data_IF_843840530073
#
_entry.id   IF_843840530073
#
_cell.length_a   1.000
_cell.length_b   1.000
_cell.length_c   1.000
_cell.angle_alpha   90.00
_cell.angle_beta   90.00
_cell.angle_gamma   90.00
#
_symmetry.space_group_name_H-M   'P 1'
#
loop_
_entity.id
_entity.type
_entity.pdbx_description
1 polymer ?
#
# COMPACT_ATOMS: atom_id res chain seq x y z
N UNK A 1 -57.05 -0.79 17.30
CA UNK A 1 -55.33 -1.48 17.92
C UNK A 1 -55.08 -1.14 18.95
N UNK A 2 -55.38 -1.62 20.26
CA UNK A 2 -55.19 -1.07 21.79
C UNK A 2 -55.08 -2.28 22.95
N UNK A 3 -54.18 -3.18 22.27
CA UNK A 3 -54.06 -4.58 23.25
C UNK A 3 -52.86 -5.34 23.29
N UNK A 4 -51.74 -4.15 23.74
CA UNK A 4 -50.26 -4.64 24.03
C UNK A 4 -49.67 -4.42 25.21
N UNK A 5 -50.39 -2.72 25.64
CA UNK A 5 -49.54 -2.40 26.85
C UNK A 5 -49.70 -3.07 28.48
N UNK A 6 -50.72 -4.17 28.44
CA UNK A 6 -51.18 -4.23 29.81
C UNK A 6 -50.33 -5.57 30.45
N UNK A 7 -49.62 -5.99 29.09
CA UNK A 7 -48.46 -7.12 30.15
C UNK A 7 -47.06 -6.76 30.40
N UNK A 8 -46.53 -6.02 30.04
CA UNK A 8 -45.40 -4.75 30.63
C UNK A 8 -45.67 -4.46 31.87
N UNK A 9 -46.69 -4.03 32.49
CA UNK A 9 -47.26 -3.47 33.62
C UNK A 9 -47.70 -4.06 34.80
N UNK A 10 -48.19 -5.57 34.29
CA UNK A 10 -48.44 -6.38 35.52
C UNK A 10 -47.17 -7.56 35.65
N UNK A 11 -45.90 -7.55 35.10
CA UNK A 11 -44.61 -7.83 35.33
C UNK A 11 -44.05 -6.65 35.91
N UNK A 12 -44.22 -5.59 35.94
CA UNK A 12 -43.13 -4.54 36.67
C UNK A 12 -43.91 -4.63 38.05
N UNK A 13 -44.80 -4.75 38.32
CA UNK A 13 -45.77 -4.83 39.85
C UNK A 13 -45.76 -5.87 40.70
N UNK A 14 -45.63 -6.95 39.79
CA UNK A 14 -45.29 -8.61 40.52
C UNK A 14 -43.88 -8.25 40.66
N UNK A 15 -43.03 -7.60 40.04
CA UNK A 15 -41.57 -8.13 40.21
C UNK A 15 -41.25 -6.69 41.35
N UNK A 16 -41.56 -5.59 41.56
CA UNK A 16 -41.54 -5.09 42.62
C UNK A 16 -42.21 -5.25 43.98
N UNK A 17 -43.33 -6.37 43.87
CA UNK A 17 -44.18 -6.24 44.91
C UNK A 17 -43.32 -8.20 45.63
N UNK A 18 -42.51 -8.90 45.02
CA UNK A 18 -41.75 -10.03 45.23
C UNK A 18 -39.83 -9.30 45.90
N UNK A 19 -39.50 -8.40 45.82
CA UNK A 19 -38.13 -7.93 46.38
C UNK A 19 -38.43 -7.36 47.82
N UNK A 20 -39.39 -7.19 48.04
CA UNK A 20 -39.81 -6.38 49.13
C UNK A 20 -39.82 -7.55 50.55
N UNK A 21 -39.92 -8.82 50.10
CA UNK A 21 -39.70 -10.01 51.10
C UNK A 21 -38.89 -10.96 51.01
N UNK A 22 -37.90 -10.93 50.80
CA UNK A 22 -36.36 -11.96 50.41
C UNK A 22 -35.70 -10.97 52.09
N UNK A 23 -35.62 -12.41 53.13
CA UNK A 23 -34.32 -12.45 54.48
C UNK A 23 -32.82 -11.81 53.80
N UNK A 24 -32.75 -11.06 54.83
CA UNK A 24 -31.21 -10.24 54.55
C UNK A 24 -30.38 -11.63 54.42
N UNK A 25 -30.52 -12.82 53.84
CA UNK A 25 -29.04 -13.94 54.01
C UNK A 25 -29.15 -13.79 52.35
N UNK A 26 -29.91 -13.80 51.79
CA UNK A 26 -30.19 -14.48 50.06
C UNK A 26 -29.44 -12.65 49.61
N UNK A 27 -29.50 -11.81 49.88
CA UNK A 27 -29.23 -10.44 49.27
C UNK A 27 -27.71 -10.33 49.10
N UNK A 28 -26.70 -11.13 50.02
CA UNK A 28 -25.25 -11.21 49.93
C UNK A 28 -24.83 -12.42 49.09
N UNK A 29 -25.56 -13.08 48.56
CA UNK A 29 -25.33 -14.40 47.62
C UNK A 29 -25.75 -13.46 46.40
N UNK A 30 -27.08 -12.49 46.13
CA UNK A 30 -27.50 -11.71 44.95
C UNK A 30 -26.50 -11.18 44.69
N UNK A 31 -25.77 -10.39 45.57
CA UNK A 31 -24.29 -9.19 45.24
C UNK A 31 -23.18 -10.03 44.88
N UNK A 32 -23.15 -10.94 45.44
CA UNK A 32 -22.37 -11.35 44.96
C UNK A 32 -22.18 -12.10 43.48
N UNK A 33 -23.37 -12.93 43.00
CA UNK A 33 -23.47 -13.27 41.74
C UNK A 33 -23.51 -12.03 41.09
N UNK A 34 -24.11 -10.83 41.28
CA UNK A 34 -24.18 -9.92 40.24
C UNK A 34 -22.51 -9.02 40.53
N UNK A 35 -22.21 -9.24 41.16
CA UNK A 35 -20.73 -8.81 41.09
C UNK A 35 -19.77 -9.75 40.08
N UNK A 36 -19.63 -11.23 40.40
CA UNK A 36 -19.42 -12.26 39.75
C UNK A 36 -19.71 -11.84 37.91
N UNK A 37 -21.46 -11.77 37.71
CA UNK A 37 -22.12 -11.44 36.43
C UNK A 37 -21.04 -10.46 35.64
N UNK A 38 -21.10 -9.37 36.48
CA UNK A 38 -20.27 -7.59 36.02
C UNK A 38 -18.81 -8.44 35.63
N UNK A 39 -17.96 -8.95 36.64
CA UNK A 39 -16.45 -9.41 36.47
C UNK A 39 -16.46 -10.07 35.31
N UNK A 40 -17.93 -10.72 34.80
CA UNK A 40 -17.54 -12.06 33.93
C UNK A 40 -17.76 -11.45 32.73
N UNK A 41 -18.47 -10.17 32.85
CA UNK A 41 -19.24 -9.07 31.35
C UNK A 41 -18.50 -7.94 31.06
N UNK A 42 -17.54 -7.66 31.95
CA UNK A 42 -16.69 -6.62 31.82
C UNK A 42 -15.51 -7.32 30.65
N UNK A 43 -14.63 -8.27 30.50
CA UNK A 43 -13.97 -8.76 29.38
C UNK A 43 -14.79 -9.23 28.35
N UNK A 44 -16.18 -9.41 28.64
CA UNK A 44 -17.00 -9.77 27.10
C UNK A 44 -17.02 -8.33 26.63
N UNK A 45 -17.45 -7.02 27.12
CA UNK A 45 -17.21 -6.11 26.90
C UNK A 45 -16.32 -4.96 25.98
N UNK A 46 -14.95 -5.82 27.09
CA UNK A 46 -13.94 -5.41 26.46
C UNK A 46 -13.66 -5.86 24.89
N UNK A 47 -13.81 -7.09 24.79
CA UNK A 47 -13.33 -7.67 23.53
C UNK A 47 -14.12 -7.31 22.58
N UNK A 48 -15.43 -7.12 22.73
CA UNK A 48 -16.24 -6.41 21.78
C UNK A 48 -15.52 -4.62 21.84
N UNK A 49 -14.55 -4.07 22.21
CA UNK A 49 -14.20 -2.75 21.81
C UNK A 49 -12.53 -2.62 21.60
N UNK A 50 -12.56 -3.81 20.64
CA UNK A 50 -11.15 -4.43 19.73
C UNK A 50 -11.86 -4.47 18.45
N UNK A 51 -12.88 -3.73 17.77
CA UNK A 51 -12.89 -4.07 16.31
C UNK A 51 -11.71 -2.90 16.07
N UNK A 52 -10.88 -3.94 15.60
CA UNK A 52 -9.36 -3.26 14.90
C UNK A 52 -9.81 -2.80 13.38
N UNK A 53 -9.15 -1.59 13.39
CA UNK A 53 -9.01 -0.85 12.52
C UNK A 53 -9.03 -1.98 10.93
N UNK A 54 -9.61 -1.65 10.02
CA UNK A 54 -9.91 -3.37 9.41
C UNK A 54 -9.20 -2.47 7.91
N UNK A 55 -7.90 -3.36 8.06
CA UNK A 55 -6.70 -3.44 6.99
C UNK A 55 -6.95 -4.20 6.04
N UNK A 56 -6.72 -3.98 5.19
CA UNK A 56 -7.18 -4.70 3.58
C UNK A 56 -5.43 -4.95 3.05
N UNK A 57 -5.45 -6.09 2.98
CA UNK A 57 -4.50 -6.99 2.02
C UNK A 57 -4.74 -6.69 0.88
N UNK A 58 -4.27 -6.06 -0.98
CA UNK A 58 -4.85 -6.35 -1.87
C UNK A 58 -3.34 -6.44 -2.83
N UNK A 59 -3.60 -7.30 -3.70
CA UNK A 59 -2.53 -7.69 -4.74
C UNK A 59 -2.64 -7.57 -6.12
N UNK A 60 -2.40 -6.64 -6.86
CA UNK A 60 -2.15 -5.95 -7.68
C UNK A 60 -1.33 -6.80 -9.38
N UNK A 61 -1.52 -7.53 -10.23
CA UNK A 61 -0.95 -7.89 -10.82
C UNK A 61 -0.51 -7.08 -11.91
N UNK A 62 0.95 -7.00 -12.61
CA UNK A 62 1.33 -5.97 -13.31
C UNK A 62 0.34 -5.79 -14.76
N UNK A 63 0.79 -4.78 -15.48
CA UNK A 63 0.20 -4.66 -16.72
C UNK A 63 0.69 -4.96 -17.75
N UNK A 64 0.56 -6.32 -18.40
CA UNK A 64 1.44 -6.78 -19.33
C UNK A 64 1.95 -6.19 -20.87
N UNK A 65 1.19 -5.41 -21.17
CA UNK A 65 1.18 -4.56 -22.50
C UNK A 65 2.72 -3.69 -22.59
N UNK A 66 2.53 -2.91 -21.23
CA UNK A 66 3.40 -2.15 -20.65
C UNK A 66 4.25 -2.38 -19.91
N UNK A 67 4.72 -3.21 -19.93
CA UNK A 67 5.97 -4.11 -19.00
C UNK A 67 6.38 -4.86 -19.86
N UNK A 68 7.87 -5.04 -19.38
CA UNK A 68 8.98 -5.78 -20.35
C UNK A 68 10.58 -4.58 -20.13
N UNK A 69 11.19 -5.03 -21.36
CA UNK A 69 12.35 -4.28 -21.43
C UNK A 69 12.97 -3.79 -22.68
N UNK A 70 13.26 -2.40 -22.49
CA UNK A 70 13.98 -1.45 -23.44
C UNK A 70 15.67 -1.62 -23.87
N UNK A 71 16.16 -2.68 -25.27
CA UNK A 71 17.48 -2.53 -25.14
C UNK A 71 18.23 -1.17 -26.13
N UNK A 72 19.60 -0.90 -25.73
CA UNK A 72 20.25 -0.18 -26.46
C UNK A 72 21.34 -0.46 -27.01
N UNK A 73 21.29 -0.91 -28.24
CA UNK A 73 22.44 -1.66 -28.64
C UNK A 73 23.50 -0.89 -29.18
N UNK A 74 24.96 -0.86 -28.86
CA UNK A 74 25.98 0.16 -29.06
C UNK A 74 26.49 -1.42 -30.32
N UNK A 75 26.26 -0.66 -31.80
CA UNK A 75 27.32 -1.45 -33.07
C UNK A 75 28.59 -1.02 -33.29
N UNK A 76 28.78 -2.43 -33.23
CA UNK A 76 30.64 -2.22 -33.73
C UNK A 76 31.13 -0.35 -34.09
N UNK A 77 32.08 0.78 -33.38
CA UNK A 77 32.41 1.30 -34.28
C UNK A 77 31.65 2.64 -35.12
N UNK A 78 31.02 2.69 -34.47
CA UNK A 78 29.90 4.26 -34.68
C UNK A 78 28.78 4.33 -34.49
N UNK A 79 27.32 5.41 -34.13
CA UNK A 79 26.11 5.40 -34.94
C UNK A 79 25.60 5.46 -36.07
N UNK A 80 24.42 4.80 -36.02
CA UNK A 80 23.74 5.17 -35.01
C UNK A 80 23.07 3.25 -34.31
N UNK A 81 22.95 3.95 -32.80
CA UNK A 81 22.58 2.95 -32.15
C UNK A 81 21.00 2.39 -32.78
N UNK A 82 20.78 1.22 -32.23
CA UNK A 82 19.53 1.04 -31.80
C UNK A 82 18.81 0.36 -31.04
N UNK A 83 17.49 0.53 -30.98
CA UNK A 83 16.86 -0.05 -29.14
C UNK A 83 15.97 -1.39 -29.79
N UNK A 84 15.99 -2.11 -29.10
CA UNK A 84 15.29 -3.09 -29.00
C UNK A 84 14.11 -3.21 -28.05
N UNK A 85 12.52 -3.33 -28.31
CA UNK A 85 11.67 -3.53 -27.48
C UNK A 85 10.70 -5.16 -27.09
N UNK A 86 11.17 -5.75 -26.41
CA UNK A 86 10.10 -6.45 -25.43
C UNK A 86 9.55 -6.20 -24.35
N UNK A 87 7.76 -5.91 -25.13
CA UNK A 87 6.84 -5.96 -24.45
C UNK A 87 6.47 -7.61 -23.81
N UNK A 88 5.80 -7.97 -22.54
CA UNK A 88 5.01 -8.72 -22.38
C UNK A 88 6.19 -10.03 -22.53
N UNK A 89 7.48 -10.30 -21.97
CA UNK A 89 8.50 -10.94 -21.96
C UNK A 89 8.22 -11.66 -20.43
N UNK A 90 8.74 -13.16 -20.84
CA UNK A 90 8.67 -13.79 -19.27
C UNK A 90 9.75 -13.47 -18.29
N UNK A 91 10.80 -12.40 -19.25
CA UNK A 91 11.94 -12.20 -18.03
C UNK A 91 11.75 -10.57 -18.07
N UNK A 92 12.42 -9.76 -16.92
CA UNK A 92 13.03 -8.22 -16.91
C UNK A 92 14.68 -8.18 -16.69
N UNK A 93 15.09 -7.80 -17.37
CA UNK A 93 16.47 -7.66 -17.64
C UNK A 93 16.78 -6.37 -17.59
N UNK A 94 17.77 -6.31 -16.46
CA UNK A 94 18.51 -5.23 -16.55
C UNK A 94 19.81 -4.94 -16.20
N UNK A 95 20.61 -4.24 -16.56
CA UNK A 95 22.36 -4.40 -16.68
C UNK A 95 22.92 -4.09 -18.15
N UNK A 96 24.00 -4.90 -18.58
CA UNK A 96 24.27 -5.08 -19.75
C UNK A 96 24.69 -6.74 -20.09
N UNK A 97 24.41 -6.66 -21.37
CA UNK A 97 24.81 -8.26 -21.49
C UNK A 97 25.57 -7.77 -22.51
N UNK A 98 26.58 -8.91 -23.03
CA UNK A 98 27.50 -9.25 -24.16
C UNK A 98 26.56 -9.86 -25.22
N UNK A 99 26.05 -9.94 -26.56
CA UNK A 99 24.97 -10.10 -26.85
C UNK A 99 24.40 -11.84 -27.12
N UNK A 100 23.43 -11.63 -26.30
CA UNK A 100 22.39 -12.95 -26.44
C UNK A 100 21.41 -12.89 -27.36
N UNK A 101 21.86 -13.89 -28.16
CA UNK A 101 21.27 -14.04 -29.97
C UNK A 101 22.55 -13.11 -31.21
N UNK A 102 23.66 -13.73 -31.05
CA UNK A 102 24.42 -13.82 -32.49
C UNK A 102 24.92 -12.52 -32.51
N UNK A 103 24.33 -11.35 -32.21
CA UNK A 103 24.88 -9.60 -32.40
C UNK A 103 26.49 -10.07 -31.35
N UNK A 104 27.52 -9.07 -32.07
CA UNK A 104 28.95 -9.51 -31.32
C UNK A 104 28.54 -7.96 -30.23
N UNK A 105 27.79 -7.27 -30.55
CA UNK A 105 27.65 -5.88 -29.94
C UNK A 105 27.43 -6.19 -27.86
N UNK A 106 27.85 -4.89 -27.65
CA UNK A 106 27.22 -4.12 -26.26
C UNK A 106 26.44 -3.90 -25.88
N UNK A 107 25.35 -4.07 -25.29
CA UNK A 107 23.89 -3.88 -25.43
C UNK A 107 23.39 -3.65 -23.58
N UNK A 108 22.96 -2.25 -23.42
CA UNK A 108 22.70 -1.85 -22.25
C UNK A 108 21.36 -1.93 -21.75
N UNK A 109 20.36 -2.62 -20.73
CA UNK A 109 19.12 -2.85 -20.60
C UNK A 109 18.39 -2.06 -19.47
N UNK A 110 17.50 -1.67 -19.89
CA UNK A 110 15.82 -1.42 -18.71
C UNK A 110 15.20 -2.12 -18.50
N UNK A 111 14.22 -1.98 -17.49
CA UNK A 111 13.01 -2.82 -17.19
C UNK A 111 11.89 -1.65 -17.20
N UNK A 112 10.59 -2.23 -17.70
CA UNK A 112 9.89 -1.36 -16.77
C UNK A 112 8.59 -2.14 -16.30
N UNK A 113 8.00 -1.80 -15.58
CA UNK A 113 6.87 -2.19 -14.55
C UNK A 113 5.76 -1.47 -14.90
N UNK A 114 4.45 -1.74 -15.11
CA UNK A 114 3.50 -0.85 -14.48
C UNK A 114 2.16 -1.85 -13.92
N UNK A 115 1.44 -1.07 -12.97
CA UNK A 115 0.30 -1.86 -12.58
C UNK A 115 -0.70 -1.12 -12.69
N UNK A 116 -1.98 -1.41 -12.94
CA UNK A 116 -3.11 -0.88 -13.13
C UNK A 116 -3.61 -0.40 -11.48
N UNK A 117 -3.92 0.52 -11.17
CA UNK A 117 -4.32 0.95 -9.97
C UNK A 117 -5.83 1.91 -10.74
N UNK A 118 -6.43 1.73 -11.11
CA UNK A 118 -8.25 1.86 -12.02
C UNK A 118 -8.84 1.82 -10.54
N UNK A 119 -9.14 0.11 -10.08
CA UNK A 119 -9.63 -0.24 -9.11
C UNK A 119 -9.59 0.04 -8.02
N UNK A 120 -8.14 0.84 -7.43
CA UNK A 120 -7.90 1.30 -5.97
C UNK A 120 -8.84 3.07 -6.18
N UNK A 121 -8.52 3.58 -7.16
CA UNK A 121 -9.57 4.66 -6.78
C UNK A 121 -11.08 4.47 -6.38
N UNK A 122 -11.66 3.02 -6.97
CA UNK A 122 -13.06 2.89 -6.89
C UNK A 122 -12.98 2.10 -5.39
N UNK A 123 -12.18 1.41 -4.69
CA UNK A 123 -12.28 0.94 -3.53
C UNK A 123 -13.24 1.71 -2.18
N UNK A 124 -12.92 3.46 -2.62
CA UNK A 124 -14.32 4.18 -2.21
C UNK A 124 -15.40 3.68 -2.30
N UNK A 125 -15.62 3.22 -1.65
CA UNK A 125 -17.51 2.55 -1.78
C UNK A 125 -17.75 4.16 -1.18
N UNK A 126 -18.76 4.92 -2.08
CA UNK A 126 -19.70 5.96 -0.91
C UNK A 126 -19.18 7.15 -0.18
N UNK A 127 -18.83 6.65 0.68
CA UNK A 127 -18.74 7.64 1.94
C UNK A 127 -17.23 6.85 2.54
N UNK A 128 -16.29 5.95 1.84
CA UNK A 128 -15.40 5.70 2.47
C UNK A 128 -13.98 6.20 1.58
N UNK A 129 -12.78 6.54 2.65
CA UNK A 129 -11.59 6.89 1.97
C UNK A 129 -10.34 5.65 2.11
N UNK A 130 -9.21 5.40 1.62
CA UNK A 130 -8.28 4.70 1.86
C UNK A 130 -7.25 5.43 2.19
N UNK A 131 -6.39 4.64 3.44
CA UNK A 131 -5.09 4.89 3.78
C UNK A 131 -4.22 3.85 3.20
N UNK A 132 -2.88 3.80 2.31
CA UNK A 132 -2.49 3.12 2.04
C UNK A 132 -0.94 2.95 3.55
N UNK A 133 -1.05 1.70 4.41
CA UNK A 133 -0.45 1.30 5.01
C UNK A 133 1.16 1.25 4.41
N UNK A 134 0.83 0.44 3.49
CA UNK A 134 2.27 0.29 2.97
C UNK A 134 2.17 -0.22 1.31
N UNK A 135 2.80 0.18 0.45
CA UNK A 135 2.91 -0.39 -0.97
C UNK A 135 4.24 -0.80 -1.39
N UNK A 136 4.47 -2.18 -1.60
CA UNK A 136 5.10 -3.23 -2.09
C UNK A 136 5.61 -3.57 -3.30
N UNK A 137 6.60 -4.01 -4.34
CA UNK A 137 6.54 -4.14 -5.76
C UNK A 137 7.22 -5.44 -5.27
N UNK A 138 6.73 -6.74 -5.49
CA UNK A 138 7.38 -7.93 -5.57
C UNK A 138 7.76 -8.31 -6.70
N UNK A 139 9.36 -8.43 -7.10
CA UNK A 139 9.91 -8.98 -8.07
C UNK A 139 10.48 -10.91 -7.87
N UNK A 140 9.90 -11.60 -8.81
CA UNK A 140 10.40 -13.27 -8.68
C UNK A 140 11.44 -13.13 -9.45
N UNK A 141 12.87 -13.90 -8.50
CA UNK A 141 14.35 -13.49 -8.94
C UNK A 141 13.81 -14.47 -10.15
N UNK A 142 14.78 -14.32 -11.09
CA UNK A 142 14.91 -15.47 -12.15
C UNK A 142 16.65 -15.58 -11.88
N UNK A 143 17.93 -14.86 -12.12
CA UNK A 143 19.55 -14.78 -12.65
C UNK A 143 19.53 -13.93 -12.11
N UNK A 144 21.44 -13.80 -11.48
CA UNK A 144 22.08 -12.63 -11.81
C UNK A 144 23.42 -12.86 -12.58
N UNK A 145 24.15 -12.00 -13.37
CA UNK A 145 25.36 -12.41 -14.03
C UNK A 145 26.26 -11.50 -13.21
N UNK A 146 27.54 -11.48 -12.95
CA UNK A 146 28.76 -10.57 -12.81
C UNK A 146 30.08 -11.09 -13.33
N UNK A 147 30.31 -9.84 -14.29
CA UNK A 147 31.00 -10.05 -14.66
C UNK A 147 30.96 -11.55 -15.88
N UNK A 148 29.98 -12.28 -16.12
CA UNK A 148 30.15 -13.52 -17.05
C UNK A 148 29.57 -14.65 -16.31
N UNK A 149 29.71 -14.20 -14.63
CA UNK A 149 29.51 -15.21 -13.61
C UNK A 149 28.55 -15.58 -12.86
N UNK A 150 27.62 -16.75 -13.46
CA UNK A 150 26.23 -16.86 -12.69
C UNK A 150 26.00 -16.69 -11.18
N UNK A 151 24.50 -16.13 -10.79
CA UNK A 151 24.69 -16.14 -9.67
C UNK A 151 25.55 -15.34 -8.70
N UNK A 152 26.19 -14.09 -9.60
CA UNK A 152 27.29 -13.13 -8.73
C UNK A 152 26.14 -11.74 -9.11
N UNK A 153 26.25 -10.84 -7.98
CA UNK A 153 25.84 -9.26 -8.38
C UNK A 153 26.47 -8.30 -9.17
N UNK A 154 26.09 -7.72 -9.87
CA UNK A 154 26.64 -7.41 -10.96
C UNK A 154 27.91 -6.65 -10.91
N UNK A 155 28.35 -6.45 -11.38
CA UNK A 155 30.10 -5.75 -11.10
C UNK A 155 30.39 -4.51 -12.19
N UNK A 156 30.15 -3.55 -12.01
CA UNK A 156 30.33 -2.30 -12.85
C UNK A 156 31.49 -1.69 -12.86
N UNK A 157 32.56 -1.76 -13.84
CA UNK A 157 33.84 -1.24 -13.19
C UNK A 157 34.69 -1.65 -11.80
N UNK A 158 34.50 -2.33 -11.53
CA UNK A 158 35.15 -2.95 -10.36
C UNK A 158 34.52 -2.70 -8.93
N UNK A 159 32.95 -2.10 -9.05
CA UNK A 159 32.06 -1.91 -7.99
C UNK A 159 31.34 -3.06 -8.17
N UNK A 160 31.13 -3.97 -7.00
CA UNK A 160 30.13 -5.17 -7.16
C UNK A 160 28.83 -4.70 -5.95
N UNK A 161 28.46 -3.60 -5.48
CA UNK A 161 27.68 -2.70 -4.79
C UNK A 161 26.66 -2.03 -5.28
N UNK A 162 26.99 -1.35 -6.63
CA UNK A 162 26.25 -0.59 -7.52
C UNK A 162 24.69 -1.18 -7.20
N UNK A 163 24.03 -0.03 -6.58
CA UNK A 163 22.64 -0.69 -6.23
C UNK A 163 21.46 -0.52 -8.21
N UNK A 164 20.25 -1.38 -7.76
CA UNK A 164 19.73 -1.26 -8.83
C UNK A 164 18.71 -0.40 -8.12
N UNK A 165 17.96 0.25 -8.80
CA UNK A 165 16.80 0.94 -7.81
C UNK A 165 15.64 1.10 -9.07
N UNK A 166 15.08 1.59 -8.40
CA UNK A 166 13.40 1.88 -9.06
C UNK A 166 13.15 3.54 -9.45
N UNK A 167 12.59 3.91 -10.11
CA UNK A 167 12.24 5.53 -10.81
C UNK A 167 10.79 4.99 -10.75
N UNK A 168 10.09 6.30 -10.38
CA UNK A 168 8.80 6.33 -11.00
C UNK A 168 8.66 7.34 -12.30
N UNK A 169 7.99 7.22 -12.61
CA UNK A 169 8.03 7.77 -14.08
C UNK A 169 6.24 7.58 -14.67
N UNK A 170 6.52 8.23 -16.25
CA UNK A 170 4.67 8.48 -16.53
C UNK A 170 5.37 7.82 -18.18
N UNK A 171 4.91 7.38 -18.85
CA UNK A 171 5.16 7.17 -20.29
C UNK A 171 3.90 7.40 -21.31
N UNK A 172 2.38 7.43 -19.84
CA UNK A 172 1.32 7.28 -20.39
C UNK A 172 1.04 5.82 -20.93
N UNK A 173 0.07 5.43 -22.00
CA UNK A 173 -0.67 4.43 -22.34
C UNK A 173 -0.08 3.60 -23.27
N UNK A 174 1.33 3.75 -23.55
CA UNK A 174 2.09 3.10 -24.12
C UNK A 174 3.79 3.27 -24.00
N UNK A 175 4.71 2.38 -24.07
CA UNK A 175 6.02 2.78 -23.76
C UNK A 175 6.59 3.55 -24.90
N UNK A 176 7.08 4.59 -24.44
CA UNK A 176 7.39 5.82 -25.36
C UNK A 176 8.86 5.54 -25.58
N UNK A 177 9.50 4.18 -26.94
CA UNK A 177 10.69 3.68 -27.34
C UNK A 177 11.42 4.53 -28.43
N UNK A 178 11.09 5.54 -27.54
CA UNK A 178 11.77 7.18 -28.77
C UNK A 178 12.50 7.95 -27.07
N UNK A 179 12.06 7.50 -25.85
CA UNK A 179 12.66 8.41 -24.82
C UNK A 179 13.57 7.29 -24.13
N UNK A 180 14.65 6.82 -23.93
CA UNK A 180 15.79 6.10 -23.74
C UNK A 180 15.70 6.44 -22.37
N UNK A 181 15.89 7.59 -22.13
CA UNK A 181 16.34 8.64 -20.77
C UNK A 181 15.37 8.88 -19.89
N UNK A 182 13.83 8.28 -20.19
CA UNK A 182 13.11 8.71 -18.58
C UNK A 182 13.44 7.64 -17.93
N UNK A 183 12.86 8.50 -16.40
CA UNK A 183 13.39 7.76 -15.15
C UNK A 183 14.68 8.42 -14.68
N UNK A 184 15.37 9.44 -15.93
CA UNK A 184 16.65 10.12 -15.63
C UNK A 184 16.37 11.36 -14.70
N UNK A 185 17.58 11.92 -14.06
CA UNK A 185 16.93 13.43 -13.79
C UNK A 185 16.93 14.37 -14.83
N UNK A 186 15.76 15.06 -14.73
CA UNK A 186 15.77 16.35 -15.24
C UNK A 186 14.82 15.40 -17.38
N UNK A 187 14.39 14.64 -17.26
CA UNK A 187 13.56 13.52 -17.73
C UNK A 187 12.56 14.35 -17.72
N UNK A 188 11.59 14.42 -18.84
CA UNK A 188 10.00 14.91 -18.57
C UNK A 188 8.86 13.65 -17.96
N UNK A 189 9.42 12.61 -18.38
CA UNK A 189 8.67 11.71 -18.00
C UNK A 189 9.59 10.97 -16.64
N UNK A 190 10.23 11.22 -16.14
CA UNK A 190 10.90 10.85 -15.02
C UNK A 190 9.87 12.08 -13.94
N UNK A 191 9.26 11.04 -12.86
CA UNK A 191 8.39 12.28 -11.86
C UNK A 191 9.35 12.10 -10.30
N UNK A 192 9.97 10.52 -10.10
CA UNK A 192 10.67 10.74 -8.89
C UNK A 192 12.02 9.81 -9.22
N UNK A 193 13.39 10.13 -9.51
CA UNK A 193 14.51 8.94 -9.87
C UNK A 193 14.87 8.05 -8.58
N UNK A 194 15.32 7.28 -8.58
CA UNK A 194 15.62 6.57 -7.49
C UNK A 194 14.58 6.28 -5.85
N UNK A 195 13.37 6.34 -6.83
CA UNK A 195 12.18 6.55 -5.70
C UNK A 195 12.29 4.98 -4.78
N UNK A 196 13.07 4.28 -4.90
CA UNK A 196 13.31 2.66 -4.23
C UNK A 196 14.48 2.20 -4.30
N UNK A 197 15.30 1.98 -3.56
CA UNK A 197 16.52 0.81 -3.59
C UNK A 197 15.44 -0.62 -3.66
N UNK A 198 15.72 -1.06 -5.22
CA UNK A 198 14.68 -2.52 -5.49
C UNK A 198 16.29 -3.87 -5.15
N UNK A 199 17.59 -3.30 -5.03
CA UNK A 199 18.41 -4.66 -4.59
C UNK A 199 19.98 -4.07 -4.56
N UNK A 200 20.82 -4.33 -3.37
CA UNK A 200 21.91 -3.90 -3.29
C UNK A 200 23.07 -5.06 -3.45
N UNK A 201 22.33 -6.43 -3.41
CA UNK A 201 23.35 -8.04 -3.40
C UNK A 201 22.57 -8.94 -3.73
N UNK A 202 22.99 -10.14 -4.30
CA UNK A 202 22.31 -10.90 -4.15
C UNK A 202 22.28 -11.97 -2.80
N UNK A 203 20.98 -12.11 -2.73
CA UNK A 203 20.44 -13.35 -1.73
C UNK A 203 20.25 -14.29 -3.00
N UNK A 204 21.15 -15.07 -2.72
CA UNK A 204 20.89 -16.62 -3.59
C UNK A 204 19.76 -17.31 -2.99
N UNK A 205 19.55 -17.33 -1.91
CA UNK A 205 17.87 -18.02 -1.65
C UNK A 205 16.96 -17.24 -1.42
N UNK A 206 16.69 -15.98 -1.95
CA UNK A 206 15.90 -15.38 -2.30
C UNK A 206 14.32 -15.77 -3.65
N UNK A 207 13.78 -16.04 -3.51
CA UNK A 207 12.79 -16.60 -4.24
C UNK A 207 12.18 -15.31 -4.89
N UNK A 208 12.21 -14.34 -4.28
CA UNK A 208 11.83 -12.65 -4.60
C UNK A 208 12.63 -11.83 -3.78
N UNK A 209 12.32 -10.66 -4.78
CA UNK A 209 12.73 -9.25 -4.10
C UNK A 209 11.62 -8.48 -3.93
N UNK A 210 11.84 -7.73 -2.87
CA UNK A 210 10.49 -6.47 -2.40
C UNK A 210 10.89 -5.11 -2.23
N UNK A 211 10.56 -4.23 -2.69
CA UNK A 211 10.67 -3.10 -2.68
C UNK A 211 9.33 -1.71 -2.35
N UNK A 212 9.69 -0.98 -1.37
CA UNK A 212 8.51 -0.29 -1.39
C UNK A 212 8.60 1.03 -2.51
N UNK A 213 7.06 1.14 -2.35
CA UNK A 213 6.77 2.23 -3.39
C UNK A 213 5.36 3.24 -2.78
N UNK A 214 4.92 3.07 -1.65
CA UNK A 214 4.64 3.86 -1.14
C UNK A 214 3.79 5.00 -1.51
N UNK A 215 5.46 6.04 -1.17
CA UNK A 215 5.15 7.22 -1.70
C UNK A 215 4.54 8.12 -3.12
N UNK A 216 5.48 6.85 -4.09
CA UNK A 216 4.86 7.56 -5.71
C UNK A 216 3.89 6.78 -5.99
N UNK A 217 3.58 5.86 -5.69
CA UNK A 217 1.75 4.96 -5.55
C UNK A 217 0.32 6.01 -4.98
N UNK A 218 1.19 6.63 -3.94
CA UNK A 218 0.21 7.86 -3.53
C UNK A 218 -0.13 8.92 -4.29
N UNK A 219 1.13 9.67 -4.79
CA UNK A 219 1.74 10.26 -5.58
C UNK A 219 0.39 10.18 -6.81
N UNK A 220 0.15 9.05 -7.32
CA UNK A 220 -0.38 8.50 -8.58
C UNK A 220 -1.88 8.49 -8.25
N UNK A 221 -2.22 7.84 -7.22
CA UNK A 221 -3.57 8.05 -6.69
C UNK A 221 -4.30 9.59 -6.42
N UNK A 222 -3.36 10.06 -6.11
CA UNK A 222 -3.88 12.04 -5.68
C UNK A 222 -4.19 12.31 -6.56
N UNK A 223 -3.21 12.23 -8.14
CA UNK A 223 -3.72 12.61 -9.47
C UNK A 223 -4.37 11.95 -10.53
N UNK A 224 -5.18 11.00 -9.50
CA UNK A 224 -6.34 10.43 -10.17
C UNK A 224 -5.68 9.79 -11.30
N UNK A 225 -4.34 8.84 -11.10
CA UNK A 225 -4.14 8.01 -12.62
C UNK A 225 -4.36 6.65 -12.28
N UNK A 226 -4.70 6.28 -13.59
CA UNK A 226 -4.33 4.71 -14.09
C UNK A 226 -3.85 3.54 -13.35
N UNK A 227 -2.23 4.20 -13.64
CA UNK A 227 -1.37 3.66 -14.00
C UNK A 227 -0.46 4.09 -13.00
N UNK A 228 0.57 2.84 -12.16
CA UNK A 228 1.55 3.36 -11.38
C UNK A 228 2.68 2.75 -12.16
N UNK A 229 3.81 3.62 -12.61
CA UNK A 229 5.04 3.03 -13.45
C UNK A 229 6.41 3.19 -12.77
N UNK A 230 6.83 2.03 -13.35
CA UNK A 230 8.75 2.20 -12.76
C UNK A 230 9.49 1.44 -13.28
N UNK A 231 10.62 2.73 -14.00
CA UNK A 231 11.80 1.64 -14.55
C UNK A 231 12.43 1.19 -13.57
N UNK A 232 13.55 -0.17 -13.51
CA UNK A 232 14.49 -0.67 -13.54
C UNK A 232 15.86 -0.11 -13.84
N UNK A 233 16.56 0.29 -13.15
CA UNK A 233 17.96 0.58 -13.51
C UNK A 233 19.14 0.67 -12.82
N UNK A 234 20.41 0.34 -13.36
CA UNK A 234 21.28 0.79 -11.81
C UNK A 234 21.63 2.53 -12.18
N UNK A 235 22.03 2.75 -10.79
CA UNK A 235 21.56 4.00 -10.14
C UNK A 235 22.89 4.83 -11.06
N UNK A 236 23.83 4.74 -11.32
CA UNK A 236 24.86 5.21 -12.24
C UNK A 236 25.81 4.65 -13.57
N UNK A 237 25.58 3.50 -14.07
CA UNK A 237 26.07 2.66 -14.69
C UNK A 237 25.33 1.79 -15.46
N UNK A 238 25.44 1.98 -16.89
CA UNK A 238 24.63 0.81 -17.94
C UNK A 238 25.34 -0.11 -18.47
N UNK A 239 26.44 -0.26 -18.32
CA UNK A 239 27.37 -0.83 -18.63
C UNK A 239 28.47 -0.46 -18.25
N UNK A 240 29.89 -1.08 -18.15
CA UNK A 240 31.21 -0.82 -18.12
C UNK A 240 32.17 -1.10 -19.44
N UNK A 241 31.43 -1.50 -20.24
CA UNK A 241 31.79 -1.64 -21.78
C UNK A 241 33.36 -2.62 -21.47
N UNK A 242 33.01 -3.96 -20.80
CA UNK A 242 33.83 -5.30 -20.92
C UNK A 242 33.22 -6.23 -22.16
N UNK A 243 33.76 -7.19 -21.51
CA UNK A 243 33.26 -8.16 -22.66
C UNK A 243 32.08 -9.12 -21.65
N UNK A 244 32.43 -8.89 -20.39
CA UNK A 244 31.29 -9.74 -19.89
C UNK A 244 30.15 -9.44 -19.51
N UNK A 245 29.01 -9.59 -19.19
CA UNK A 245 28.27 -9.60 -19.04
C UNK A 245 27.62 -9.36 -17.91
N UNK A 246 26.70 -8.15 -16.68
CA UNK A 246 26.78 -8.05 -15.77
C UNK A 246 24.86 -7.30 -15.63
N UNK A 247 24.00 -8.35 -15.51
CA UNK A 247 22.77 -8.47 -15.23
C UNK A 247 22.05 -9.32 -14.40
N UNK A 248 21.11 -8.50 -13.98
CA UNK A 248 19.98 -8.95 -13.38
C UNK A 248 18.77 -9.06 -13.85
N UNK A 249 17.61 -10.70 -13.66
CA UNK A 249 17.01 -10.78 -14.77
C UNK A 249 16.18 -11.50 -13.40
N UNK A 250 14.55 -10.71 -13.42
CA UNK A 250 13.54 -10.84 -12.57
C UNK A 250 12.56 -11.33 -13.75
N UNK A 251 11.11 -12.25 -13.19
CA UNK A 251 10.07 -12.91 -14.09
C UNK A 251 9.10 -12.05 -14.50
N UNK A 252 8.79 -11.47 -15.71
CA UNK A 252 8.06 -10.90 -16.27
C UNK A 252 6.58 -10.99 -16.14
N UNK A 253 5.84 -10.27 -17.02
CA UNK A 253 4.50 -9.98 -16.76
C UNK A 253 3.47 -11.30 -17.32
N UNK A 254 4.06 -12.06 -18.22
CA UNK A 254 3.64 -13.01 -18.94
C UNK A 254 2.83 -13.43 -18.41
N UNK A 255 2.14 -14.15 -19.12
CA UNK A 255 0.78 -15.40 -18.45
C UNK A 255 0.81 -16.78 -18.12
N UNK A 256 2.22 -17.05 -18.89
CA UNK A 256 2.46 -18.68 -18.67
C UNK A 256 3.54 -18.63 -17.47
N UNK A 257 3.88 -17.64 -16.78
CA UNK A 257 4.45 -17.61 -15.57
C UNK A 257 3.72 -17.88 -14.33
N UNK A 258 3.97 -19.03 -13.53
CA UNK A 258 2.93 -18.92 -11.90
C UNK A 258 2.80 -17.95 -11.68
N UNK A 259 1.55 -17.55 -11.54
CA UNK A 259 0.92 -16.13 -10.34
C UNK A 259 2.27 -15.92 -9.29
N UNK A 260 2.59 -16.88 -8.42
CA UNK A 260 3.51 -16.14 -7.09
C UNK A 260 4.50 -15.55 -7.85
N UNK A 261 5.00 -15.83 -9.18
CA UNK A 261 6.58 -15.44 -9.39
C UNK A 261 6.23 -14.12 -9.86
N UNK A 262 4.83 -14.01 -10.88
CA UNK A 262 5.04 -12.93 -11.24
C UNK A 262 5.17 -11.38 -10.74
N UNK A 263 5.73 -10.54 -11.46
CA UNK A 263 5.61 -8.90 -10.94
C UNK A 263 4.28 -8.52 -10.06
N UNK A 264 3.97 -8.61 -8.78
CA UNK A 264 2.99 -7.91 -7.69
C UNK A 264 3.36 -6.71 -7.33
N UNK A 265 2.04 -5.79 -6.90
CA UNK A 265 2.21 -4.57 -6.26
C UNK A 265 1.38 -5.41 -4.96
N UNK A 266 2.12 -5.42 -4.10
CA UNK A 266 1.25 -5.79 -2.60
C UNK A 266 1.13 -4.38 -1.84
N UNK A 267 -0.32 -4.23 -1.64
CA UNK A 267 -0.95 -3.17 -1.29
C UNK A 267 -1.26 -3.91 0.34
N UNK A 268 -1.54 -2.80 1.26
CA UNK A 268 -2.00 -2.89 2.93
C UNK A 268 -2.10 -1.34 2.77
N UNK A 269 -3.64 -1.50 3.59
CA UNK A 269 -4.07 -0.46 3.14
C UNK A 269 -5.21 -0.44 4.57
N UNK A 270 -5.90 0.73 5.09
CA UNK A 270 -7.30 0.90 5.59
C UNK A 270 -8.29 1.49 4.70
N UNK A 271 -9.60 1.17 4.92
CA UNK A 271 -10.66 1.97 4.79
C UNK A 271 -10.67 2.95 6.26
N UNK A 272 -11.44 4.05 5.87
CA UNK A 272 -11.73 4.90 7.01
C UNK A 272 -12.62 5.94 6.67
N UNK A 273 -13.67 6.31 7.42
CA UNK A 273 -14.61 7.41 7.41
C UNK A 273 -14.16 8.82 8.10
N UNK A 274 -14.52 9.59 7.42
CA UNK A 274 -13.73 10.94 8.05
C UNK A 274 -14.61 10.89 9.56
N UNK A 275 -14.06 11.12 10.53
CA UNK A 275 -14.72 11.36 12.59
C UNK A 275 -15.01 9.91 12.92
N UNK A 276 -14.90 8.92 11.70
CA UNK A 276 -14.76 7.32 12.63
C UNK A 276 -13.85 6.87 13.07
N UNK A 277 -13.16 7.89 14.46
CA UNK A 277 -11.73 7.88 14.79
C UNK A 277 -11.30 6.02 15.52
N UNK A 278 -12.04 4.93 15.97
CA UNK A 278 -12.63 4.18 16.54
C UNK A 278 -12.57 3.16 15.42
N UNK A 279 -12.92 3.21 14.37
CA UNK A 279 -13.15 2.44 12.88
C UNK A 279 -14.21 1.29 13.09
N UNK A 280 -15.03 1.85 13.48
CA UNK A 280 -16.17 0.80 13.99
C UNK A 280 -17.31 0.68 12.67
N UNK A 281 -17.32 1.88 11.75
CA UNK A 281 -17.64 2.21 11.13
C UNK A 281 -18.62 3.22 11.00
N UNK A 282 -18.62 3.50 12.46
CA UNK A 282 -20.42 4.83 12.37
C UNK A 282 -19.37 5.55 13.25
N UNK A 283 -20.06 7.35 13.09
CA UNK A 283 -19.34 8.16 13.73
C UNK A 283 -20.30 8.78 14.87
N UNK A 284 -19.80 8.61 16.33
CA UNK A 284 -20.52 8.55 17.27
C UNK A 284 -20.00 9.92 18.20
N UNK A 285 -20.65 9.52 19.44
CA UNK A 285 -20.19 10.48 20.67
C UNK A 285 -18.72 10.14 20.70
N UNK A 286 -18.55 8.70 20.90
CA UNK A 286 -17.16 7.87 21.28
C UNK A 286 -16.21 8.19 20.65
N UNK A 287 -16.13 9.02 19.01
CA UNK A 287 -15.12 9.28 18.31
C UNK A 287 -14.87 10.39 18.93
N UNK A 288 -16.05 11.40 19.49
CA UNK A 288 -15.35 12.66 19.58
C UNK A 288 -14.88 12.46 21.04
N UNK A 289 -15.12 11.59 22.21
CA UNK A 289 -14.29 11.17 22.94
C UNK A 289 -12.78 10.98 23.10
N UNK A 290 -12.34 10.01 22.03
CA UNK A 290 -10.86 9.53 21.46
C UNK A 290 -10.56 11.00 20.86
N UNK A 291 -10.76 11.49 19.35
CA UNK A 291 -10.12 12.73 19.64
C UNK A 291 -9.67 13.91 20.65
N UNK A 292 -10.85 13.67 21.78
CA UNK A 292 -10.53 14.74 22.70
C UNK A 292 -9.14 13.96 23.78
N UNK A 293 -9.34 12.91 24.00
CA UNK A 293 -8.52 12.21 24.71
C UNK A 293 -6.95 12.29 23.81
N UNK A 294 -6.71 12.06 22.06
CA UNK A 294 -5.68 12.20 21.66
C UNK A 294 -5.09 13.87 21.42
N UNK A 295 -5.99 15.01 21.75
CA UNK A 295 -5.40 16.17 22.11
C UNK A 295 -5.12 16.51 23.37
N UNK A 296 -5.64 16.28 24.37
CA UNK A 296 -4.98 16.04 25.34
C UNK A 296 -3.75 15.51 26.38
N UNK A 297 -3.79 14.22 25.99
CA UNK A 297 -2.45 13.28 25.88
C UNK A 297 -1.18 13.66 25.56
N UNK A 298 -1.38 14.24 24.53
CA UNK A 298 -0.10 15.09 23.48
C UNK A 298 0.67 13.67 23.08
N UNK A 299 -0.09 12.59 22.49
CA UNK A 299 0.34 11.74 21.95
C UNK A 299 0.56 11.72 20.69
N UNK A 300 1.73 10.78 20.19
CA UNK A 300 2.34 11.35 18.76
C UNK A 300 0.92 10.46 18.19
N UNK A 301 0.71 11.46 17.39
CA UNK A 301 -0.39 11.14 16.57
C UNK A 301 0.17 10.07 15.19
N UNK A 302 -0.27 9.01 14.91
CA UNK A 302 -0.69 8.60 13.33
C UNK A 302 -1.18 9.23 12.39
N UNK A 303 -0.69 9.22 10.70
CA UNK A 303 -0.98 9.94 9.58
C UNK A 303 -2.20 9.62 9.73
N UNK A 304 -2.56 8.54 9.77
CA UNK A 304 -3.93 7.63 9.91
C UNK A 304 -4.80 8.62 10.93
N UNK A 305 -4.55 8.55 11.99
CA UNK A 305 -4.95 9.64 13.25
C UNK A 305 -5.71 10.91 12.85
N UNK A 306 -4.63 11.90 12.10
CA UNK A 306 -4.53 12.79 12.04
C UNK A 306 -5.38 12.65 10.64
N UNK A 307 -5.52 11.92 9.48
CA UNK A 307 -6.29 11.75 8.68
C UNK A 307 -8.13 12.10 8.91
N UNK A 308 -7.83 10.81 9.52
CA UNK A 308 -9.27 10.28 10.06
C UNK A 308 -10.10 11.70 10.72
N UNK A 309 -9.62 11.88 12.20
CA UNK A 309 -9.70 12.87 12.48
C UNK A 309 -10.20 14.35 12.40
N UNK A 310 -8.38 14.63 11.33
CA UNK A 310 -8.97 16.24 10.92
C UNK A 310 -9.88 16.84 9.76
N UNK A 311 -11.61 16.48 10.66
CA UNK A 311 -12.51 16.34 9.62
C UNK A 311 -12.78 18.07 9.51
N UNK A 312 -12.10 18.99 9.45
CA UNK A 312 -12.25 20.41 9.00
C UNK A 312 -10.85 21.22 8.33
N UNK A 313 -10.15 19.78 7.78
CA UNK A 313 -8.89 19.68 6.74
C UNK A 313 -7.85 20.76 6.38
N UNK A 314 -7.63 21.05 8.20
CA UNK A 314 -6.66 22.31 8.07
C UNK A 314 -5.25 21.60 8.67
N UNK A 315 -5.02 20.48 8.99
CA UNK A 315 -3.81 19.83 8.90
C UNK A 315 -3.20 19.27 10.48
N UNK A 316 -4.48 19.57 11.23
CA UNK A 316 -3.98 19.54 12.84
C UNK A 316 -5.23 18.81 13.48
N UNK A 317 -4.89 17.33 14.39
CA UNK A 317 -5.83 16.80 15.24
C UNK A 317 -6.64 17.87 16.27
N UNK A 318 -7.49 18.85 16.35
CA UNK A 318 -7.63 20.16 17.01
C UNK A 318 -9.27 19.84 17.90
N UNK A 319 -9.67 20.84 19.01
CA UNK A 319 -11.24 21.00 19.16
C UNK A 319 -12.25 21.15 18.63
N UNK A 320 -11.87 21.61 16.97
CA UNK A 320 -12.89 22.01 16.35
C UNK A 320 -12.77 20.81 15.83
N UNK A 321 -12.44 20.19 15.53
CA UNK A 321 -12.89 18.83 14.86
C UNK A 321 -14.01 18.42 15.78
N UNK A 322 -13.11 18.07 17.11
CA UNK A 322 -13.98 17.56 17.73
C UNK A 322 -15.69 18.05 17.96
N UNK A 323 -15.67 19.26 17.71
CA UNK A 323 -16.84 19.46 17.94
C UNK A 323 -18.04 19.65 16.28
N UNK A 324 -16.67 19.39 15.11
CA UNK A 324 -17.63 19.17 13.99
C UNK A 324 -18.21 17.48 13.92
N UNK A 325 -17.68 16.76 14.74
CA UNK A 325 -17.64 15.17 14.58
C UNK A 325 -19.17 14.71 15.70
N UNK A 326 -19.27 15.94 16.93
CA UNK A 326 -20.30 15.86 17.63
C UNK A 326 -21.61 16.25 16.76
N UNK A 327 -21.72 17.29 15.74
CA UNK A 327 -22.58 17.93 15.07
C UNK A 327 -23.06 17.00 14.31
N UNK A 328 -22.05 16.03 13.63
CA UNK A 328 -22.00 15.64 12.62
C UNK A 328 -23.38 13.98 13.46
N UNK A 329 -22.61 13.20 13.95
CA UNK A 329 -22.98 12.26 15.22
C UNK A 329 -24.86 12.62 15.41
N UNK A 330 -24.76 13.75 15.65
CA UNK A 330 -26.18 14.48 15.65
C UNK A 330 -27.69 14.81 14.69
N UNK A 331 -26.52 14.48 13.72
CA UNK A 331 -27.35 14.97 12.37
C UNK A 331 -27.93 16.49 12.09
N UNK A 332 -26.92 17.34 12.78
CA UNK A 332 -26.78 18.50 12.58
C UNK A 332 -25.86 19.51 11.17
N UNK A 333 -25.11 18.43 11.06
CA UNK A 333 -24.26 18.34 9.48
C UNK A 333 -24.65 16.96 8.54
N UNK A 334 -24.31 17.39 7.72
CA UNK A 334 -24.32 15.89 7.01
C UNK A 334 -23.05 15.49 6.09
N UNK A 335 -22.58 16.03 6.38
CA UNK A 335 -20.72 16.35 5.51
C UNK A 335 -20.02 17.20 6.49
N UNK A 336 -18.66 16.82 6.38
CA UNK A 336 -17.59 17.61 7.30
C UNK A 336 -17.04 18.42 5.85
N UNK A 337 -16.62 19.42 6.39
CA UNK A 337 -15.62 20.81 5.89
C UNK A 337 -14.96 19.99 4.87
N UNK A 338 -14.01 18.95 5.26
CA UNK A 338 -12.94 18.08 4.19
C UNK A 338 -13.13 17.72 3.54
N UNK A 339 -14.60 17.42 3.33
CA UNK A 339 -15.47 16.71 1.82
C UNK A 339 -15.86 17.52 1.24
N UNK A 340 -15.93 18.90 1.15
CA UNK A 340 -16.24 20.21 0.24
C UNK A 340 -15.77 20.36 -0.99
#
# INVERSE_FOLDING_TARGET
MIKKSSLIFSFLIRFRLRVLKFEKTEESKLKTNLKLALILLLPLFANSLIQAQQTVQDTLSCFAPLTGFISRIYPFNQPPFFFLIRTNSEALRIGDIKGDIGVTDNMALRSYLTFSIQNFSQISQQDSQVFINSAKIRLGNLGSMGNGVGGIYPIFNNNPNLPLVADHIDFGTVLDTTDWDAGEIGNNQTITPETAIVMDSVDINAIYTEFDVKNSLQYDIDLNKNLSQYRLAFSSFETDNDFFSDNLIFRGAYLSIPENLRPKLILNYTVYKFGDTDFDGFVTELDVQLVLEKIVNNSTLSDLDLKVGDVDGNGKLQVNDASLILQYANGLITKFPVEN
#
